data_IF_699680846237
#
_entry.id   IF_699680846237
#
_cell.length_a   1.000
_cell.length_b   1.000
_cell.length_c   1.000
_cell.angle_alpha   90.00
_cell.angle_beta   90.00
_cell.angle_gamma   90.00
#
_symmetry.space_group_name_H-M   'P 1'
#
loop_
_entity.id
_entity.type
_entity.pdbx_description
1 polymer ?
#
# COMPACT_ATOMS: atom_id res chain seq x y z
N UNK A 1 -6.29 10.64 -2.36
CA UNK A 1 -5.71 9.69 -3.71
C UNK A 1 -4.21 9.77 -3.73
N UNK A 2 -3.78 9.21 -3.75
CA UNK A 2 -2.24 8.89 -4.51
C UNK A 2 -1.17 7.45 -4.72
N UNK A 3 -0.61 7.39 -5.26
CA UNK A 3 -0.20 6.80 -6.56
C UNK A 3 1.62 6.34 -6.16
N UNK A 4 2.52 5.52 -5.86
CA UNK A 4 4.04 6.09 -5.80
C UNK A 4 4.21 4.82 -6.69
N UNK A 5 5.63 4.41 -7.45
CA UNK A 5 6.17 3.38 -7.45
C UNK A 5 7.38 3.29 -6.74
N UNK A 6 8.02 1.73 -6.09
CA UNK A 6 8.84 2.10 -4.84
C UNK A 6 9.52 0.65 -5.07
N UNK A 7 10.65 0.41 -5.21
CA UNK A 7 11.05 -0.61 -4.48
C UNK A 7 10.14 -2.01 -5.74
N UNK A 8 9.91 -1.74 -6.84
CA UNK A 8 9.54 -3.14 -7.95
C UNK A 8 8.15 -2.53 -8.04
N UNK A 9 7.52 -2.16 -6.85
CA UNK A 9 6.08 -2.11 -7.05
C UNK A 9 5.64 -0.57 -6.92
N UNK A 10 4.04 -0.42 -7.33
CA UNK A 10 2.96 -0.03 -7.80
C UNK A 10 1.64 0.19 -6.51
N UNK A 11 2.29 1.29 -5.63
CA UNK A 11 1.41 1.35 -4.92
C UNK A 11 0.04 2.62 -4.83
N UNK A 12 -1.26 2.05 -4.80
CA UNK A 12 -2.25 3.23 -4.99
C UNK A 12 -2.76 2.92 -3.42
N UNK A 13 -3.84 4.42 -3.32
CA UNK A 13 -4.68 4.55 -2.14
C UNK A 13 -5.33 5.70 -1.86
N UNK A 14 -6.89 5.82 -2.05
CA UNK A 14 -8.17 7.09 -2.14
C UNK A 14 -8.55 7.60 -1.18
N UNK A 15 -8.82 8.33 -1.18
CA UNK A 15 -8.99 9.56 -0.01
C UNK A 15 -10.71 8.96 0.54
N UNK A 16 -11.15 8.30 0.12
CA UNK A 16 -12.67 7.82 0.43
C UNK A 16 -12.48 5.73 0.62
N UNK A 17 -11.34 5.55 0.87
CA UNK A 17 -11.19 3.81 1.13
C UNK A 17 -12.47 3.70 2.03
N UNK A 18 -13.26 2.90 1.84
CA UNK A 18 -13.78 1.93 3.00
C UNK A 18 -13.30 1.72 4.11
N UNK A 19 -13.84 1.25 5.12
CA UNK A 19 -12.84 0.50 6.18
C UNK A 19 -13.19 -1.12 5.74
N UNK A 20 -11.91 -1.91 6.05
CA UNK A 20 -10.34 -1.33 6.26
C UNK A 20 -9.79 -0.44 5.05
N UNK A 21 -9.62 0.71 5.48
CA UNK A 21 -8.51 1.42 4.79
C UNK A 21 -7.57 0.42 4.48
N UNK A 22 -6.78 0.43 2.62
CA UNK A 22 -6.40 -0.35 2.16
C UNK A 22 -5.11 0.24 0.98
N UNK A 23 -4.41 -0.63 0.86
CA UNK A 23 -3.28 0.01 -0.58
C UNK A 23 -3.24 -1.31 -1.30
N UNK A 24 -3.30 -0.67 -2.60
CA UNK A 24 -3.50 -1.37 -3.84
C UNK A 24 -2.06 -2.08 -4.46
N UNK A 25 -1.45 -2.91 -4.75
CA UNK A 25 -0.29 -3.09 -4.41
C UNK A 25 -0.11 -4.14 -6.15
N UNK A 26 0.51 -3.19 -6.99
CA UNK A 26 0.75 -3.92 -8.49
C UNK A 26 2.36 -4.38 -8.90
N UNK A 27 2.42 -4.99 -9.37
CA UNK A 27 3.91 -5.36 -10.08
C UNK A 27 4.12 -4.29 -11.18
N UNK A 28 5.56 -4.06 -11.50
CA UNK A 28 5.91 -3.02 -12.19
C UNK A 28 5.26 -2.72 -13.55
N UNK A 29 4.64 -3.90 -14.20
CA UNK A 29 4.16 -3.71 -15.25
C UNK A 29 2.33 -3.10 -14.98
N UNK A 30 2.02 -3.11 -14.07
CA UNK A 30 0.98 -2.44 -13.04
C UNK A 30 -0.31 -3.82 -12.92
N UNK A 31 0.19 -5.02 -13.00
CA UNK A 31 -0.80 -6.40 -12.71
C UNK A 31 -1.22 -6.35 -11.32
N UNK A 32 -2.56 -5.79 -11.08
CA UNK A 32 -2.75 -6.17 -9.61
C UNK A 32 -2.52 -7.61 -9.06
N UNK A 33 -1.42 -7.66 -7.77
CA UNK A 33 -0.78 -8.52 -6.76
C UNK A 33 -1.56 -8.55 -5.87
N UNK A 34 -2.61 -7.85 -5.04
CA UNK A 34 -3.50 -8.15 -4.04
C UNK A 34 -3.21 -6.67 -3.35
N UNK A 35 -4.10 -7.00 -2.43
CA UNK A 35 -4.49 -5.49 -1.08
C UNK A 35 -3.97 -5.67 0.44
N UNK A 36 -3.69 -4.58 0.38
CA UNK A 36 -2.67 -4.83 2.15
C UNK A 36 -3.64 -3.33 3.05
N UNK A 37 -3.98 -3.95 4.21
CA UNK A 37 -5.09 -2.95 5.16
C UNK A 37 -3.87 -2.15 5.77
N UNK A 38 -3.99 -0.97 6.12
CA UNK A 38 -3.48 0.20 6.43
C UNK A 38 -3.53 -0.32 8.51
N UNK A 39 -4.15 -0.73 9.12
CA UNK A 39 -4.22 -0.84 10.30
C UNK A 39 -4.03 -2.00 10.93
N UNK A 40 -3.93 -3.20 10.16
CA UNK A 40 -3.36 -4.73 10.27
C UNK A 40 -2.08 -4.89 9.51
N UNK A 41 -1.47 -4.15 8.61
CA UNK A 41 -0.51 -5.15 7.55
C UNK A 41 -0.51 -6.40 7.23
N UNK A 42 -1.73 -6.87 7.51
CA UNK A 42 -2.20 -8.00 6.74
C UNK A 42 -2.70 -7.74 5.25
N UNK A 43 -2.75 -9.14 4.53
CA UNK A 43 -3.57 -8.80 3.36
C UNK A 43 -4.74 -9.29 3.26
N UNK A 44 -5.81 -8.44 2.25
CA UNK A 44 -6.81 -8.58 2.46
C UNK A 44 -7.33 -9.86 0.80
N UNK A 45 -6.60 -10.50 0.60
CA UNK A 45 -6.35 -11.33 -0.50
C UNK A 45 -5.74 -12.47 -0.45
N UNK A 46 -5.64 -13.50 -1.18
CA UNK A 46 -4.73 -14.87 -1.14
C UNK A 46 -3.17 -14.38 -1.27
N UNK A 47 -3.12 -13.16 -1.46
CA UNK A 47 -2.13 -12.76 -2.07
C UNK A 47 -0.86 -12.49 -0.29
N UNK A 48 0.03 -13.42 -0.89
CA UNK A 48 1.32 -13.03 0.38
C UNK A 48 2.29 -11.70 -0.05
N UNK A 49 1.78 -10.39 0.66
CA UNK A 49 3.07 -9.66 0.23
C UNK A 49 4.00 -10.21 0.95
N UNK A 50 5.47 -9.51 0.28
CA UNK A 50 6.55 -9.92 0.04
C UNK A 50 7.31 -8.76 1.54
N UNK A 51 7.63 -8.88 3.05
CA UNK A 51 7.89 -8.25 3.70
C UNK A 51 8.72 -6.88 3.40
N UNK A 52 9.31 -6.98 2.17
CA UNK A 52 9.38 -5.44 1.38
C UNK A 52 8.47 -4.62 1.64
N UNK A 53 7.30 -5.13 0.74
CA UNK A 53 6.47 -4.73 0.31
C UNK A 53 5.57 -3.95 1.89
N UNK A 54 5.42 -4.61 2.84
CA UNK A 54 4.81 -4.27 3.94
C UNK A 54 5.84 -3.09 4.61
N UNK A 55 7.18 -2.86 4.53
CA UNK A 55 8.44 -2.34 4.78
C UNK A 55 7.74 -0.94 4.45
N UNK A 56 7.93 -0.73 2.83
CA UNK A 56 7.50 0.00 2.23
C UNK A 56 5.91 1.20 2.81
N UNK A 57 4.85 0.42 2.98
CA UNK A 57 3.60 0.68 3.16
C UNK A 57 3.65 1.63 4.27
N UNK A 58 4.87 1.08 5.66
CA UNK A 58 5.05 1.98 6.75
C UNK A 58 5.97 3.28 6.58
N UNK A 59 6.49 3.06 5.27
CA UNK A 59 7.77 4.28 5.24
C UNK A 59 6.68 4.85 4.93
N UNK A 60 5.59 4.94 3.61
CA UNK A 60 4.79 5.53 3.05
C UNK A 60 3.97 6.64 3.90
N UNK A 61 3.49 5.48 5.08
CA UNK A 61 2.67 6.48 5.90
C UNK A 61 3.19 7.35 7.29
N UNK A 62 4.50 7.05 7.26
CA UNK A 62 5.31 7.69 8.09
C UNK A 62 5.58 9.44 7.15
N UNK A 63 6.04 9.46 6.07
CA UNK A 63 6.51 10.62 4.86
C UNK A 63 4.96 10.81 4.77
N UNK A 64 3.57 10.12 4.76
CA UNK A 64 2.53 11.13 4.83
C UNK A 64 2.01 12.10 6.51
N UNK A 65 2.37 11.14 7.78
CA UNK A 65 2.07 11.96 8.46
C UNK A 65 3.16 13.09 8.70
N UNK A 66 4.41 13.20 8.47
CA UNK A 66 5.25 14.61 8.45
C UNK A 66 4.86 15.70 7.45
N UNK A 67 3.79 15.00 6.26
CA UNK A 67 3.75 16.03 5.49
C UNK A 67 2.38 16.85 5.80
N UNK A 68 1.76 16.49 6.64
CA UNK A 68 0.34 17.04 7.33
C UNK A 68 0.94 18.04 8.91
N UNK A 69 2.00 17.98 9.14
CA UNK A 69 2.61 18.57 10.63
C UNK A 69 2.81 20.27 10.06
#
# INVERSE_FOLDING_TARGET
>A
MGKVRRGGYIFEWWIGDHSPSHVHISDSDGKLLGRVALETMQSLDDWKPPRKVVDIIRQLQNEQSEQRL
#
